data_IF_413293147470
#
_entry.id   IF_413293147470
#
_cell.length_a   1.000
_cell.length_b   1.000
_cell.length_c   1.000
_cell.angle_alpha   90.00
_cell.angle_beta   90.00
_cell.angle_gamma   90.00
#
_symmetry.space_group_name_H-M   'P 1'
#
loop_
_entity.id
_entity.type
_entity.pdbx_description
1 polymer ?
#
# COMPACT_ATOMS: atom_id res chain seq x y z
N UNK A 1 -15.79 0.81 21.74
CA UNK A 1 -14.48 0.65 21.35
C UNK A 1 -14.22 1.20 20.00
N UNK A 2 -13.15 1.34 20.28
CA UNK A 2 -12.48 1.33 18.69
C UNK A 2 -12.18 0.05 18.15
N UNK A 3 -12.55 0.66 16.56
CA UNK A 3 -12.34 -1.00 15.66
C UNK A 3 -11.21 -0.84 15.24
N UNK A 4 -10.44 -2.36 14.91
CA UNK A 4 -9.29 -2.62 14.00
C UNK A 4 -9.21 -2.32 12.76
N UNK A 5 -8.52 -1.64 12.54
CA UNK A 5 -8.20 -1.17 11.07
C UNK A 5 -7.63 -2.01 10.11
N UNK A 6 -8.09 -2.74 9.02
CA UNK A 6 -7.76 -3.27 8.22
C UNK A 6 -7.50 -3.19 7.06
N UNK A 7 -5.89 -2.98 6.09
CA UNK A 7 -5.82 -2.79 5.24
C UNK A 7 -5.91 -4.06 4.11
N UNK A 8 -6.52 -4.45 2.90
CA UNK A 8 -6.77 -5.59 2.50
C UNK A 8 -5.86 -5.03 0.98
N UNK A 9 -5.03 -5.77 0.56
CA UNK A 9 -3.65 -5.85 -0.91
C UNK A 9 -4.16 -7.42 -1.16
N UNK A 10 -4.30 -6.64 -2.63
CA UNK A 10 -4.73 -7.82 -3.87
C UNK A 10 -4.36 -7.18 -5.37
N UNK A 11 -4.02 -7.53 -6.27
CA UNK A 11 -3.89 -7.20 -7.90
C UNK A 11 -5.55 -7.27 -8.16
N UNK A 12 -6.51 -8.34 -7.74
CA UNK A 12 -7.47 -8.55 -8.23
C UNK A 12 -7.92 -7.99 -7.79
N UNK A 13 -9.64 -7.01 -8.23
CA UNK A 13 -10.34 -5.99 -7.49
C UNK A 13 -11.63 -6.99 -6.96
N UNK A 14 -11.52 -8.11 -7.75
CA UNK A 14 -12.77 -9.11 -7.60
C UNK A 14 -12.46 -9.79 -5.89
N UNK A 15 -11.10 -10.16 -5.75
CA UNK A 15 -10.92 -10.76 -4.40
C UNK A 15 -10.94 -9.56 -3.51
N UNK A 16 -10.50 -8.30 -3.73
CA UNK A 16 -11.04 -7.43 -2.53
C UNK A 16 -12.43 -6.90 -2.19
N UNK A 17 -13.36 -7.36 -3.48
CA UNK A 17 -14.12 -6.86 -3.30
C UNK A 17 -15.50 -8.23 -2.82
N UNK A 18 -14.57 -9.48 -2.92
CA UNK A 18 -15.06 -10.65 -1.94
C UNK A 18 -14.67 -10.38 -0.53
N UNK A 19 -13.50 -10.20 -0.14
CA UNK A 19 -13.41 -10.19 1.04
C UNK A 19 -13.93 -8.56 2.36
N UNK A 20 -13.94 -7.91 1.25
CA UNK A 20 -15.01 -7.00 1.75
C UNK A 20 -16.27 -6.96 1.92
N UNK A 21 -17.44 -7.89 0.99
CA UNK A 21 -18.79 -8.09 1.09
C UNK A 21 -18.72 -9.52 1.75
N UNK A 22 -18.41 -10.43 1.54
CA UNK A 22 -18.81 -12.12 2.21
C UNK A 22 -18.09 -12.25 3.30
N UNK A 23 -17.06 -11.51 4.04
CA UNK A 23 -16.89 -11.76 5.28
C UNK A 23 -17.13 -10.47 6.30
N UNK A 24 -17.74 -11.22 7.50
CA UNK A 24 -18.35 -10.13 8.32
C UNK A 24 -17.33 -9.68 9.39
N UNK A 25 -16.60 -8.70 8.77
CA UNK A 25 -15.41 -7.63 9.67
C UNK A 25 -15.93 -7.21 10.63
N UNK A 26 -18.02 -6.22 10.76
CA UNK A 26 -18.31 -6.66 11.84
C UNK A 26 -18.44 -7.31 12.88
N UNK A 27 -18.29 -8.57 13.21
CA UNK A 27 -17.88 -9.45 14.04
C UNK A 27 -17.02 -9.89 14.87
N UNK A 28 -15.85 -9.30 13.75
CA UNK A 28 -14.64 -9.63 14.37
C UNK A 28 -14.09 -7.81 14.96
N UNK A 29 -14.93 -6.93 15.33
CA UNK A 29 -14.83 -5.82 15.46
C UNK A 29 -13.71 -4.59 14.94
N UNK A 30 -13.47 -4.98 13.64
CA UNK A 30 -13.02 -4.93 12.69
C UNK A 30 -13.11 -3.96 11.50
N UNK A 31 -12.38 -3.04 10.81
CA UNK A 31 -12.71 -2.39 9.57
C UNK A 31 -12.22 -2.16 8.38
N UNK A 32 -12.47 -1.74 7.54
CA UNK A 32 -11.79 -1.84 5.98
C UNK A 32 -11.43 -0.36 5.88
N UNK A 33 -10.23 0.00 6.46
CA UNK A 33 -9.69 1.35 6.16
C UNK A 33 -9.16 1.45 4.86
N UNK A 34 -8.60 0.56 3.77
CA UNK A 34 -8.27 1.10 2.36
C UNK A 34 -7.84 -0.50 2.19
N UNK A 35 -8.06 -0.02 0.69
CA UNK A 35 -7.75 -1.34 -0.37
C UNK A 35 -6.26 -0.79 -0.98
N UNK A 36 -5.45 -1.79 -1.61
CA UNK A 36 -4.12 -1.58 -2.44
C UNK A 36 -4.14 -2.81 -3.59
N UNK A 37 -3.89 -2.21 -4.68
CA UNK A 37 -3.74 -2.87 -5.76
C UNK A 37 -2.04 -3.75 -6.17
N UNK A 38 -1.33 -2.94 -5.43
CA UNK A 38 -0.02 -3.11 -5.25
C UNK A 38 0.84 -3.19 -4.57
N UNK A 39 2.27 -3.52 -4.14
CA UNK A 39 3.00 -3.17 -2.91
C UNK A 39 3.62 -1.69 -3.24
N UNK A 40 3.23 -1.08 -3.56
CA UNK A 40 4.00 0.34 -3.53
C UNK A 40 2.79 1.48 -2.85
N UNK A 41 1.77 1.22 -3.22
CA UNK A 41 0.37 1.38 -2.84
C UNK A 41 0.11 1.38 -1.72
N UNK A 42 0.05 -0.01 -1.21
CA UNK A 42 0.20 -0.80 0.12
C UNK A 42 1.07 0.01 1.14
N UNK A 43 2.51 0.12 0.97
CA UNK A 43 3.15 0.91 2.09
C UNK A 43 2.57 2.54 1.96
N UNK A 44 2.31 2.80 1.70
CA UNK A 44 1.96 4.31 1.22
C UNK A 44 0.64 4.24 1.80
N UNK A 45 -0.31 3.36 2.12
CA UNK A 45 -1.65 3.29 2.52
C UNK A 45 -1.30 3.06 4.15
N UNK A 46 -0.30 2.14 4.17
CA UNK A 46 0.21 1.59 5.23
C UNK A 46 0.48 3.01 6.62
N UNK A 47 1.36 3.78 5.87
CA UNK A 47 1.88 5.16 6.42
C UNK A 47 0.42 5.77 6.30
N UNK A 48 -0.36 6.17 5.63
CA UNK A 48 -0.99 7.23 5.58
C UNK A 48 -2.76 6.73 6.56
N UNK A 49 -2.83 5.71 6.18
CA UNK A 49 -3.80 5.00 7.34
C UNK A 49 -3.58 4.44 8.32
N UNK A 50 -2.73 3.92 9.23
CA UNK A 50 -2.30 3.38 9.83
C UNK A 50 -3.37 1.91 10.45
N UNK A 51 -3.41 1.45 9.51
CA UNK A 51 -4.12 -0.07 9.52
C UNK A 51 -3.33 -0.80 10.56
N UNK A 52 -4.17 -1.24 11.71
CA UNK A 52 -3.73 -2.38 12.69
C UNK A 52 -2.75 -3.61 12.03
N UNK A 53 -3.92 -3.82 10.76
CA UNK A 53 -3.93 -5.78 10.29
C UNK A 53 -3.41 -5.22 8.77
N UNK A 54 -2.99 -5.68 8.18
CA UNK A 54 -2.83 -5.70 6.70
C UNK A 54 -3.14 -7.46 6.18
N UNK A 55 -4.08 -7.80 5.51
CA UNK A 55 -4.33 -8.53 4.38
C UNK A 55 -3.32 -8.64 2.88
N UNK A 56 -2.40 -9.43 2.91
CA UNK A 56 -2.28 -9.43 1.51
C UNK A 56 -2.16 -10.31 0.68
N UNK A 57 -2.18 -10.78 -0.23
CA UNK A 57 -1.22 -10.91 -1.36
C UNK A 57 0.22 -11.34 -1.37
N UNK A 58 0.69 -12.02 -1.85
CA UNK A 58 2.50 -12.05 -1.91
C UNK A 58 2.33 -11.81 -3.64
N UNK A 59 1.66 -12.07 -4.43
CA UNK A 59 1.88 -11.96 -5.52
C UNK A 59 1.26 -10.70 -6.35
N UNK A 60 1.58 -9.27 -6.01
CA UNK A 60 1.14 -8.05 -6.15
C UNK A 60 2.41 -7.01 -6.95
N UNK A 61 1.93 -6.43 -7.95
CA UNK A 61 2.88 -5.79 -8.59
C UNK A 61 3.72 -4.53 -8.46
N UNK A 62 4.88 -4.66 -8.83
CA UNK A 62 6.27 -3.76 -8.25
C UNK A 62 7.12 -4.24 -7.05
N UNK A 63 6.41 -4.31 -6.13
CA UNK A 63 7.00 -5.32 -4.69
C UNK A 63 6.02 -6.28 -4.07
N UNK A 64 6.86 -7.39 -4.30
CA UNK A 64 5.72 -8.53 -4.03
C UNK A 64 5.85 -8.51 -2.14
N UNK A 65 4.24 -9.02 -1.33
CA UNK A 65 4.07 -8.84 -0.50
C UNK A 65 4.73 -9.03 0.56
N UNK A 66 5.80 -10.19 0.62
CA UNK A 66 7.22 -10.56 1.46
C UNK A 66 7.99 -9.53 1.50
N UNK A 67 8.00 -8.23 0.31
CA UNK A 67 8.80 -7.04 0.63
C UNK A 67 8.50 -6.23 0.94
N UNK A 68 6.77 -6.13 0.84
CA UNK A 68 6.22 -5.43 1.69
C UNK A 68 6.25 -5.46 3.23
N UNK A 69 6.23 -6.73 3.46
CA UNK A 69 6.09 -6.96 5.00
C UNK A 69 7.69 -6.70 5.33
N UNK A 70 8.85 -7.19 4.88
CA UNK A 70 10.10 -6.99 5.43
C UNK A 70 9.96 -5.13 5.81
N UNK A 71 9.76 -4.33 4.88
CA UNK A 71 9.93 -3.03 4.74
C UNK A 71 8.76 -2.45 6.13
N UNK A 72 7.80 -2.64 6.22
CA UNK A 72 6.78 -2.50 6.69
C UNK A 72 7.28 -2.94 8.37
N UNK A 73 7.81 -3.88 8.34
CA UNK A 73 8.08 -4.30 9.93
C UNK A 73 9.68 -3.87 10.44
N UNK A 74 10.55 -3.01 9.70
CA UNK A 74 11.54 -2.17 10.00
C UNK A 74 10.92 -0.71 10.19
N UNK A 75 9.83 -0.64 10.07
CA UNK A 75 8.98 0.71 10.39
C UNK A 75 7.93 0.55 11.49
N UNK A 76 7.21 -0.42 11.50
CA UNK A 76 6.15 -0.36 12.69
C UNK A 76 6.16 -2.56 13.19
N UNK A 77 7.03 -2.45 13.81
CA UNK A 77 6.71 -3.99 14.72
C UNK A 77 5.29 -4.52 15.67
N UNK A 78 4.46 -3.23 15.71
CA UNK A 78 3.36 -4.17 15.92
C UNK A 78 2.26 -4.06 14.57
N UNK A 79 2.45 -3.70 13.58
CA UNK A 79 1.73 -4.34 12.38
C UNK A 79 1.40 -5.60 11.99
N UNK A 80 0.39 -5.91 12.29
CA UNK A 80 -0.20 -7.35 12.14
C UNK A 80 -0.44 -7.68 10.39
N UNK A 81 -0.26 -8.73 10.28
CA UNK A 81 0.02 -9.10 8.42
C UNK A 81 -0.54 -10.66 8.75
N UNK A 82 -1.67 -11.09 7.38
CA UNK A 82 -1.73 -12.32 7.10
C UNK A 82 -2.07 -12.26 5.96
N UNK A 83 -1.25 -13.33 5.58
CA UNK A 83 -0.65 -13.02 3.89
C UNK A 83 -1.85 -14.51 3.04
N UNK A 84 -2.34 -14.16 2.34
CA UNK A 84 -3.39 -15.23 1.36
C UNK A 84 -2.87 -14.85 0.44
N UNK A 85 -2.80 -16.37 -0.65
CA UNK A 85 -2.18 -16.70 -1.70
C UNK A 85 -2.41 -18.01 -1.98
N UNK A 86 -2.37 -17.76 -3.59
CA UNK A 86 -2.99 -19.08 -4.73
C UNK A 86 -1.73 -20.24 -4.41
N UNK A 87 -0.03 -19.81 -4.53
CA UNK A 87 0.59 -21.06 -4.22
C UNK A 87 0.52 -21.46 -2.96
N UNK A 88 0.57 -22.96 -3.53
CA UNK A 88 1.43 -23.89 -2.11
C UNK A 88 2.89 -23.74 -2.33
N UNK A 89 3.39 -22.84 -2.51
CA UNK A 89 4.90 -22.55 -2.66
C UNK A 89 5.66 -22.58 -0.95
N UNK A 90 6.15 -23.85 -1.00
CA UNK A 90 7.53 -23.95 0.29
C UNK A 90 8.23 -22.84 0.91
N UNK A 91 8.77 -22.01 -0.31
CA UNK A 91 9.72 -20.98 -0.67
C UNK A 91 8.99 -19.70 0.00
N UNK A 92 7.61 -19.40 -0.41
CA UNK A 92 7.22 -18.59 0.27
C UNK A 92 6.74 -19.14 1.81
N UNK A 93 6.50 -19.71 2.07
CA UNK A 93 6.18 -20.01 3.50
C UNK A 93 7.25 -19.97 4.53
N UNK A 94 8.11 -20.54 3.96
CA UNK A 94 9.35 -20.34 4.85
C UNK A 94 9.31 -18.60 5.21
N UNK A 95 9.79 -17.91 3.63
CA UNK A 95 10.02 -16.43 4.01
C UNK A 95 9.16 -15.94 5.29
N UNK A 96 7.79 -15.90 4.83
CA UNK A 96 6.49 -15.77 5.72
C UNK A 96 7.14 -15.62 7.22
N UNK A 97 7.42 -17.06 7.22
CA UNK A 97 7.88 -17.67 8.99
C UNK A 97 8.97 -16.50 9.84
N UNK A 98 9.90 -16.51 8.83
CA UNK A 98 11.04 -15.91 8.80
C UNK A 98 10.90 -14.32 8.86
N UNK A 99 9.82 -13.94 8.23
CA UNK A 99 9.58 -12.51 8.07
C UNK A 99 8.30 -11.86 9.77
N UNK A 100 8.20 -13.13 10.23
CA UNK A 100 7.25 -13.46 11.56
C UNK A 100 5.71 -12.39 10.93
N UNK A 101 5.36 -12.84 10.11
CA UNK A 101 4.11 -12.79 9.05
C UNK A 101 2.88 -13.70 10.62
N UNK A 102 1.45 -13.36 10.77
CA UNK A 102 1.01 -13.64 12.10
C UNK A 102 0.33 -15.31 11.23
N UNK A 103 -0.11 -15.33 9.74
CA UNK A 103 -0.87 -16.57 9.54
C UNK A 103 -0.38 -16.51 8.21
N UNK A 104 -1.01 -17.48 7.24
CA UNK A 104 -0.71 -17.93 5.44
C UNK A 104 -1.48 -18.85 5.80
N UNK A 105 -2.65 -18.00 4.47
CA UNK A 105 -3.84 -18.93 4.14
C UNK A 105 -3.65 -19.05 2.35
N UNK A 106 -3.84 -20.50 2.33
CA UNK A 106 -4.28 -20.34 0.88
C UNK A 106 -5.20 -19.95 0.41
N UNK A 107 -5.25 -19.90 -1.00
CA UNK A 107 -6.54 -19.95 -1.57
C UNK A 107 -7.08 -20.60 -2.41
N UNK A 108 -8.36 -21.08 -2.24
CA UNK A 108 -9.48 -20.24 -1.92
C UNK A 108 -10.12 -20.32 -0.28
N UNK A 109 -9.88 -19.08 0.19
CA UNK A 109 -10.20 -18.76 1.93
C UNK A 109 -11.28 -19.19 2.39
N UNK A 110 -11.31 -19.78 3.10
CA UNK A 110 -11.86 -20.26 3.96
C UNK A 110 -12.67 -19.05 4.59
N UNK A 111 -13.65 -18.60 5.11
CA UNK A 111 -13.96 -17.28 5.88
C UNK A 111 -14.48 -18.19 7.54
N UNK A 112 -14.73 -19.14 7.49
CA UNK A 112 -14.59 -19.84 9.32
C UNK A 112 -13.38 -20.05 9.80
N UNK A 113 -12.09 -20.13 9.13
CA UNK A 113 -10.87 -20.35 9.57
C UNK A 113 -9.66 -19.06 9.15
N UNK A 114 -10.38 -18.22 8.28
CA UNK A 114 -10.16 -16.83 7.98
C UNK A 114 -10.36 -16.10 9.28
N UNK A 115 -11.28 -16.12 10.12
CA UNK A 115 -12.15 -15.58 10.80
C UNK A 115 -11.00 -15.45 12.33
N UNK A 116 -10.80 -16.91 12.71
CA UNK A 116 -10.22 -17.43 13.30
C UNK A 116 -8.67 -16.75 13.56
N UNK A 117 -8.15 -16.81 12.17
CA UNK A 117 -6.92 -15.68 12.02
C UNK A 117 -6.63 -14.18 12.16
N UNK A 118 -7.76 -14.11 12.20
CA UNK A 118 -8.20 -12.39 12.50
C UNK A 118 -8.46 -12.08 13.86
N UNK A 119 -9.05 -13.10 14.41
CA UNK A 119 -8.74 -13.03 15.85
C UNK A 119 -7.75 -13.08 16.70
N UNK A 120 -7.04 -14.36 16.04
CA UNK A 120 -5.56 -14.32 17.08
C UNK A 120 -4.95 -13.46 16.64
N UNK A 121 -4.70 -12.69 15.45
CA UNK A 121 -3.71 -11.53 15.12
C UNK A 121 -3.98 -10.22 16.16
N UNK A 122 -6.00 -9.92 16.16
CA UNK A 122 -6.35 -9.49 17.10
C UNK A 122 -5.86 -9.17 18.48
N UNK A 123 -5.77 -10.77 19.33
CA UNK A 123 -5.17 -10.59 20.52
C UNK A 123 -3.50 -10.77 20.33
N UNK A 124 -3.01 -10.97 19.42
CA UNK A 124 -1.36 -10.73 19.61
C UNK A 124 -0.85 -9.32 19.32
N UNK A 125 -2.08 -8.59 18.84
CA UNK A 125 -2.04 -6.99 18.71
C UNK A 125 -1.22 -6.48 20.02
N UNK A 126 -3.36 -7.22 20.59
CA UNK A 126 -3.18 -6.53 22.32
C UNK A 126 -2.34 -7.02 23.42
N UNK A 127 -2.11 -8.14 23.23
CA UNK A 127 -0.34 -8.52 23.70
C UNK A 127 0.99 -7.62 23.91
N UNK A 128 1.07 -7.67 22.52
CA UNK A 128 2.24 -6.43 22.15
C UNK A 128 1.77 -4.89 22.50
N UNK A 129 0.61 -4.36 22.17
CA UNK A 129 0.35 -3.10 23.19
C UNK A 129 0.65 -3.65 24.37
N UNK A 130 0.32 -4.05 25.23
CA UNK A 130 0.25 -4.19 26.76
C UNK A 130 1.61 -3.86 26.95
N UNK A 131 2.88 -4.88 26.53
CA UNK A 131 3.98 -4.66 26.70
C UNK A 131 4.80 -3.20 26.00
N UNK A 132 4.32 -3.18 25.24
CA UNK A 132 4.90 -2.34 24.26
C UNK A 132 4.92 -0.39 25.16
N UNK A 133 3.74 -0.64 25.99
CA UNK A 133 4.27 0.36 26.73
C UNK A 133 4.81 1.28 27.63
N UNK A 134 6.20 0.12 27.30
CA UNK A 134 7.53 1.13 27.88
C UNK A 134 8.66 1.70 26.55
N UNK A 135 8.25 1.81 25.03
CA UNK A 135 9.35 1.72 24.17
C UNK A 135 8.74 3.17 23.54
N UNK A 136 8.53 4.38 24.03
CA UNK A 136 8.37 6.00 23.06
C UNK A 136 10.31 5.48 22.50
N UNK A 137 10.51 5.88 21.69
CA UNK A 137 11.75 6.41 20.76
C UNK A 137 11.72 5.93 19.42
N UNK A 138 11.22 7.21 18.39
CA UNK A 138 11.65 7.05 17.19
C UNK A 138 10.60 7.57 16.13
N UNK A 139 9.51 8.08 16.99
CA UNK A 139 8.39 8.83 16.48
C UNK A 139 8.31 10.23 14.81
N UNK A 140 9.58 10.68 15.42
CA UNK A 140 9.24 12.26 14.55
C UNK A 140 9.95 11.92 13.15
N UNK A 141 10.67 10.84 12.93
CA UNK A 141 10.80 10.42 11.38
C UNK A 141 9.60 10.14 10.27
N UNK A 142 8.94 9.07 11.32
CA UNK A 142 7.69 8.57 10.70
C UNK A 142 6.67 9.26 10.76
N UNK A 143 6.28 10.45 11.62
CA UNK A 143 5.48 11.20 11.31
C UNK A 143 5.81 12.30 10.01
N UNK A 144 7.24 12.55 10.05
CA UNK A 144 7.47 13.59 8.86
C UNK A 144 7.36 12.86 7.29
N UNK A 145 7.57 11.68 7.17
CA UNK A 145 7.02 10.81 6.25
C UNK A 145 5.58 10.59 6.04
N UNK A 146 5.10 10.27 7.04
CA UNK A 146 3.51 10.39 7.13
C UNK A 146 2.75 12.03 6.37
N UNK A 147 3.03 12.71 6.84
CA UNK A 147 2.85 14.25 6.47
C UNK A 147 3.39 14.80 4.98
N UNK A 148 4.14 14.03 4.60
CA UNK A 148 4.42 14.38 3.48
C UNK A 148 4.06 13.40 2.56
N UNK A 149 3.89 12.21 2.50
CA UNK A 149 3.13 11.08 1.97
C UNK A 149 1.22 11.32 1.90
N UNK A 150 1.26 11.51 2.88
CA UNK A 150 -0.52 12.36 3.09
C UNK A 150 -0.13 13.59 2.18
N UNK A 151 0.44 14.69 2.05
CA UNK A 151 0.37 15.82 1.33
C UNK A 151 0.56 16.05 -0.64
N UNK A 152 1.45 14.71 -0.77
CA UNK A 152 1.60 14.35 -2.08
C UNK A 152 1.07 13.45 -2.67
N UNK A 153 -0.28 12.83 -1.72
CA UNK A 153 -1.46 12.00 -2.45
C UNK A 153 -2.36 13.14 -2.40
N UNK A 154 -2.48 14.10 -1.84
CA UNK A 154 -3.55 14.90 -2.12
C UNK A 154 -3.39 16.00 -2.86
N UNK A 155 -2.16 16.11 -3.38
CA UNK A 155 -1.07 16.84 -4.53
C UNK A 155 -0.75 16.56 -5.46
N UNK A 156 -0.74 15.67 -5.95
CA UNK A 156 -0.02 14.65 -7.16
C UNK A 156 0.04 15.06 -8.35
N UNK A 157 -1.19 15.83 -8.77
CA UNK A 157 -1.43 16.41 -10.11
C UNK A 157 -0.65 17.95 -10.34
N UNK A 158 0.22 18.34 -9.15
CA UNK A 158 0.88 19.51 -9.04
C UNK A 158 1.95 19.34 -9.31
N UNK A 159 3.07 20.78 -9.80
CA UNK A 159 4.31 20.93 -10.06
C UNK A 159 4.87 20.53 -8.48
N UNK A 160 5.29 19.35 -7.95
CA UNK A 160 5.77 18.76 -6.78
C UNK A 160 7.46 18.78 -7.39
N UNK A 161 8.01 19.40 -6.68
CA UNK A 161 9.63 19.19 -6.52
C UNK A 161 9.94 18.52 -5.26
N UNK A 162 11.50 18.51 -4.97
CA UNK A 162 12.11 18.57 -3.90
C UNK A 162 12.14 19.69 -3.34
N UNK A 163 11.96 21.13 -4.11
CA UNK A 163 12.41 22.30 -3.21
C UNK A 163 11.03 22.85 -2.66
N UNK A 164 9.82 22.37 -3.62
CA UNK A 164 8.37 22.95 -2.65
C UNK A 164 8.54 21.79 -1.35
N UNK A 165 8.87 20.34 -1.41
CA UNK A 165 8.62 19.85 0.00
C UNK A 165 9.79 20.43 0.61
N UNK A 166 11.22 20.61 0.40
CA UNK A 166 11.65 21.00 1.30
C UNK A 166 11.18 22.97 2.25
N UNK A 167 10.82 23.56 1.19
CA UNK A 167 9.98 24.61 2.02
C UNK A 167 8.55 24.60 2.74
N UNK A 168 8.30 23.33 2.52
CA UNK A 168 7.07 22.81 3.00
C UNK A 168 7.06 22.47 4.55
N UNK A 169 8.01 21.27 4.19
CA UNK A 169 8.35 20.63 5.37
C UNK A 169 9.53 21.07 6.44
N UNK A 170 10.21 22.26 6.02
CA UNK A 170 11.27 22.84 6.56
C UNK A 170 12.17 21.93 6.78
N UNK A 171 12.46 21.14 5.48
CA UNK A 171 13.62 19.93 5.90
C UNK A 171 14.59 20.27 4.40
N UNK A 172 16.04 19.67 4.61
CA UNK A 172 16.91 19.88 3.23
C UNK A 172 16.63 18.34 2.48
N UNK A 173 16.70 18.91 1.09
CA UNK A 173 15.84 17.96 -0.17
C UNK A 173 16.75 16.75 -0.08
N UNK A 174 17.92 16.46 0.47
CA UNK A 174 18.74 15.33 1.07
C UNK A 174 18.42 14.78 2.03
N UNK A 175 17.90 15.36 3.25
CA UNK A 175 17.34 14.59 4.04
C UNK A 175 15.90 14.17 3.52
N UNK A 176 15.25 14.57 3.34
CA UNK A 176 13.55 14.34 2.69
C UNK A 176 14.19 13.00 1.72
N UNK A 177 14.85 12.81 0.81
CA UNK A 177 15.81 11.60 -0.02
C UNK A 177 15.87 10.48 0.58
N UNK A 178 16.59 10.70 1.76
CA UNK A 178 17.34 9.90 2.56
C UNK A 178 15.66 9.13 3.47
N UNK A 179 14.95 10.29 4.07
CA UNK A 179 13.84 9.51 4.86
C UNK A 179 13.22 8.68 4.03
N UNK A 180 12.38 9.35 2.53
CA UNK A 180 11.83 8.67 1.01
C UNK A 180 12.61 6.71 1.18
N UNK A 181 14.03 7.15 1.00
CA UNK A 181 14.60 5.68 0.59
C UNK A 181 14.22 4.93 1.82
N UNK A 182 14.43 5.45 3.40
CA UNK A 182 14.69 4.26 3.98
C UNK A 182 13.33 3.81 4.92
N UNK A 183 12.26 4.75 4.32
CA UNK A 183 11.01 4.34 5.02
C UNK A 183 9.81 3.69 3.97
N UNK A 184 10.12 4.30 2.43
CA UNK A 184 9.52 3.36 1.24
C UNK A 184 10.50 2.87 0.28
N UNK A 185 11.56 2.82 0.33
CA UNK A 185 12.72 2.04 -0.46
C UNK A 185 12.76 2.79 -1.25
N UNK A 186 12.07 3.49 -2.02
CA UNK A 186 12.23 4.56 -3.54
C UNK A 186 13.23 6.11 -3.07
N UNK A 187 12.70 7.01 -4.45
CA UNK A 187 12.89 8.44 -4.05
C UNK A 187 11.84 8.80 -4.02
N UNK A 188 11.40 10.23 -3.36
CA UNK A 188 10.16 11.10 -3.99
C UNK A 188 9.33 11.13 -5.19
N UNK A 189 10.74 11.55 -5.78
CA UNK A 189 10.16 11.57 -7.44
C UNK A 189 9.45 10.14 -8.08
N UNK A 190 9.96 8.65 -8.06
CA UNK A 190 9.71 7.29 -8.02
C UNK A 190 8.66 7.35 -7.62
N UNK A 191 8.20 7.75 -6.30
CA UNK A 191 6.84 8.06 -5.48
C UNK A 191 5.65 8.54 -6.16
N UNK A 192 6.25 10.07 -6.45
CA UNK A 192 4.91 10.50 -7.17
C UNK A 192 4.79 10.22 -8.20
N UNK A 193 5.43 9.72 -9.28
CA UNK A 193 5.37 9.05 -10.45
C UNK A 193 4.49 8.11 -10.42
N UNK A 194 4.64 7.27 -9.54
CA UNK A 194 3.40 6.11 -9.32
C UNK A 194 2.21 6.33 -8.82
N UNK A 195 1.89 7.43 -8.04
CA UNK A 195 1.18 7.80 -7.46
C UNK A 195 0.37 7.84 -8.46
N UNK A 196 0.50 9.01 -9.81
CA UNK A 196 0.20 9.98 -10.91
C UNK A 196 -0.13 8.83 -12.14
N UNK A 197 0.43 7.47 -11.96
CA UNK A 197 0.19 6.59 -13.29
C UNK A 197 -0.72 5.38 -12.84
N UNK A 198 -0.47 4.78 -11.56
CA UNK A 198 -2.05 4.13 -10.29
C UNK A 198 -3.30 5.37 -10.84
N UNK A 199 -3.61 6.39 -10.44
CA UNK A 199 -4.39 7.05 -10.27
C UNK A 199 -5.02 7.63 -11.86
N UNK A 200 -3.71 7.60 -13.13
CA UNK A 200 -3.93 7.46 -14.04
C UNK A 200 -4.43 6.44 -14.67
N UNK A 201 -4.28 4.92 -14.77
CA UNK A 201 -4.90 3.88 -14.96
C UNK A 201 -6.47 3.30 -14.11
N UNK A 202 -6.49 4.39 -13.17
CA UNK A 202 -8.03 4.07 -12.52
C UNK A 202 -8.75 5.08 -13.39
N UNK A 203 -8.58 6.02 -14.06
CA UNK A 203 -8.80 7.22 -14.69
C UNK A 203 -9.44 6.29 -16.06
N UNK A 204 -8.31 5.64 -16.84
CA UNK A 204 -8.44 5.20 -17.88
C UNK A 204 -9.38 4.00 -17.82
N UNK A 205 -10.10 3.05 -16.45
CA UNK A 205 -10.77 1.86 -16.32
C UNK A 205 -12.18 2.71 -15.88
N UNK A 206 -12.46 3.92 -15.62
CA UNK A 206 -13.66 4.44 -14.82
C UNK A 206 -14.07 5.72 -15.73
N UNK A 207 -13.35 5.95 -16.78
CA UNK A 207 -13.89 7.17 -17.61
C UNK A 207 -13.55 7.30 -18.89
N UNK A 208 -13.96 8.49 -19.58
CA UNK A 208 -14.40 8.04 -21.29
C UNK A 208 -13.07 9.21 -21.56
N UNK A 209 -12.22 10.11 -20.34
CA UNK A 209 -10.72 10.93 -21.05
C UNK A 209 -10.22 10.69 -21.56
N UNK A 210 -10.08 11.46 -22.53
CA UNK A 210 -8.68 11.08 -23.45
C UNK A 210 -7.23 10.86 -22.46
N UNK A 211 -6.56 10.15 -23.19
CA UNK A 211 -5.12 9.51 -22.81
C UNK A 211 -4.33 11.04 -22.33
N UNK A 212 -5.02 12.11 -23.27
CA UNK A 212 -4.23 13.49 -23.31
C UNK A 212 -4.90 14.02 -21.96
N UNK A 213 -6.29 14.25 -21.82
CA UNK A 213 -7.03 14.35 -20.50
C UNK A 213 -6.38 14.04 -19.45
N UNK A 214 -6.10 12.94 -19.32
CA UNK A 214 -5.76 11.85 -18.23
C UNK A 214 -4.23 12.53 -18.00
N UNK A 215 -3.65 12.38 -18.99
CA UNK A 215 -2.60 12.87 -18.24
C UNK A 215 -2.11 14.29 -17.57
N UNK A 216 -2.97 15.01 -18.15
CA UNK A 216 -2.64 16.36 -17.98
C UNK A 216 -3.38 16.49 -16.51
N UNK A 217 -4.66 15.60 -15.76
CA UNK A 217 -5.35 15.56 -14.74
C UNK A 217 -4.23 14.56 -13.68
N UNK A 218 -3.45 13.54 -14.10
CA UNK A 218 -2.53 13.30 -13.07
C UNK A 218 -1.30 14.07 -13.13
N UNK A 219 -1.12 15.19 -13.22
CA UNK A 219 0.20 15.76 -13.62
C UNK A 219 1.19 15.76 -14.44
N UNK A 220 0.99 15.14 -15.60
CA UNK A 220 1.64 15.37 -16.36
C UNK A 220 1.51 16.57 -17.80
N UNK A 221 2.95 17.46 -17.32
CA UNK A 221 3.07 18.42 -18.70
C UNK A 221 2.79 18.14 -20.23
N UNK A 222 3.06 17.05 -20.46
CA UNK A 222 2.90 16.74 -21.86
C UNK A 222 2.53 15.10 -21.87
N UNK A 223 2.05 14.24 -22.85
CA UNK A 223 1.53 13.08 -23.23
C UNK A 223 2.44 11.97 -23.91
N UNK A 224 3.97 12.75 -24.17
CA UNK A 224 4.47 12.14 -24.51
C UNK A 224 5.66 11.32 -23.36
N UNK A 225 6.34 12.28 -22.61
CA UNK A 225 6.55 11.65 -21.29
C UNK A 225 5.44 10.91 -20.48
N UNK A 226 4.36 11.37 -20.17
CA UNK A 226 3.31 10.20 -19.60
C UNK A 226 3.07 8.85 -19.89
N UNK A 227 3.05 8.57 -21.43
CA UNK A 227 3.21 7.61 -22.38
C UNK A 227 4.32 6.54 -21.97
N UNK A 228 5.42 7.52 -21.99
CA UNK A 228 6.60 6.67 -21.93
C UNK A 228 6.92 6.34 -20.56
N UNK A 229 6.35 6.99 -19.57
CA UNK A 229 6.32 6.96 -17.77
C UNK A 229 5.42 5.61 -17.96
N UNK A 230 4.22 5.94 -18.20
CA UNK A 230 3.41 4.23 -18.28
C UNK A 230 3.49 2.92 -18.57
N UNK A 231 4.28 3.09 -20.07
CA UNK A 231 4.63 1.88 -20.66
C UNK A 231 5.81 1.46 -19.89
N UNK A 232 7.05 2.06 -19.24
CA UNK A 232 8.05 1.56 -18.34
C UNK A 232 7.66 1.28 -17.17
N UNK A 233 6.13 1.46 -16.07
CA UNK A 233 6.22 0.96 -14.87
C UNK A 233 4.69 0.15 -14.74
N UNK A 234 3.80 0.20 -16.29
CA UNK A 234 2.93 -0.82 -16.19
C UNK A 234 3.15 -1.67 -17.41
N UNK A 235 4.11 -2.19 -17.70
CA UNK A 235 4.66 -2.76 -19.28
C UNK A 235 3.69 -2.84 -20.07
N UNK A 236 3.06 -1.47 -20.43
CA UNK A 236 1.99 -1.50 -21.49
C UNK A 236 1.36 -0.22 -21.55
N UNK A 237 0.96 -0.13 -22.71
CA UNK A 237 0.54 1.55 -23.17
C UNK A 237 -1.00 1.78 -22.72
N UNK A 238 -0.98 2.88 -22.47
CA UNK A 238 -2.72 3.14 -21.64
C UNK A 238 -3.28 2.91 -22.62
N UNK A 239 -3.55 3.10 -24.13
CA UNK A 239 -4.52 2.22 -25.09
C UNK A 239 -4.94 1.04 -24.48
N UNK A 240 -3.83 0.24 -24.34
CA UNK A 240 -4.10 -1.08 -24.42
C UNK A 240 -4.77 -1.62 -22.50
N UNK A 241 -4.69 -0.40 -22.07
CA UNK A 241 -5.22 -0.69 -20.71
C UNK A 241 -6.65 -0.98 -20.60
N UNK A 242 -6.99 0.33 -21.79
CA UNK A 242 -8.56 1.26 -21.86
C UNK A 242 -9.16 0.34 -22.61
N UNK A 243 -8.38 -1.04 -23.17
CA UNK A 243 -9.32 -1.81 -24.39
C UNK A 243 -9.58 -2.92 -23.79
N UNK A 244 -9.06 -3.30 -22.72
CA UNK A 244 -9.08 -4.46 -21.92
C UNK A 244 -10.18 -4.09 -20.64
N UNK A 245 -11.03 -3.16 -20.51
CA UNK A 245 -12.68 -2.68 -19.58
C UNK A 245 -13.38 -2.14 -20.65
N UNK A 246 -13.46 -2.76 -22.34
CA UNK A 246 -14.52 -2.09 -23.43
C UNK A 246 -14.75 -3.74 -23.93
#
# INVERSE_FOLDING_TARGET
MTRYRVLLVDDEAIILDGMTQLFDWNSHNCEIVGRAMDGISAVSKVISLHPDIVVMDINIPFLNGLEVVKKLRAWNQLLRFIIVSGYDDFHYCQDALRLSVDDYILKPVDFSTFGKVVDASIKALEDMRLRAGHLRLQSEDRDRVREMVCWIDQHYNEDITLEKLSDKFHLCGSYISKLFKASLGTNYFSYLTHIRLNKARQLLMTTDHSISEIAELTGYKDYRTFTRAYKLFMGRLPSSDRELNK
#
